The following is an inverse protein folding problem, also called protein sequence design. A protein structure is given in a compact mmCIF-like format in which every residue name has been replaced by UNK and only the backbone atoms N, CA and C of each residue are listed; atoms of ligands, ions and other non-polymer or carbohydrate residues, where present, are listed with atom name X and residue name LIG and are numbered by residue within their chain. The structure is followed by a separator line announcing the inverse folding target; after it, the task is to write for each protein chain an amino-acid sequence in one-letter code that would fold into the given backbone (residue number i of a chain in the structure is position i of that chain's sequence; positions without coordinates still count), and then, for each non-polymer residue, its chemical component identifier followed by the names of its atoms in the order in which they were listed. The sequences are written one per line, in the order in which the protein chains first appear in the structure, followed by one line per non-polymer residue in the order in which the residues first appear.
data_IF_363354556061
#
_entry.id   IF_363354556061
#
_cell.length_a   1.000
_cell.length_b   1.000
_cell.length_c   1.000
_cell.angle_alpha   90.00
_cell.angle_beta   90.00
_cell.angle_gamma   90.00
#
_symmetry.space_group_name_H-M   'P 1'
#
loop_
_entity.id
_entity.type
_entity.pdbx_description
1 polymer ?
#
# COMPACT_ATOMS: atom_id res chain seq x y z
N UNK A 1 4.07 5.84 -2.28
CA UNK A 1 3.53 5.52 -3.41
C UNK A 1 1.83 5.02 -3.31
N UNK A 2 1.76 4.14 -2.64
CA UNK A 2 0.71 3.29 -2.05
C UNK A 2 -0.45 4.33 -1.95
N UNK A 3 -0.59 5.28 -0.97
CA UNK A 3 -1.54 6.45 -1.34
C UNK A 3 -1.87 7.32 -2.53
N UNK A 4 -0.92 8.11 -3.37
CA UNK A 4 -1.02 8.65 -4.14
C UNK A 4 -0.99 7.63 -5.63
N UNK A 5 -0.86 6.85 -5.74
CA UNK A 5 -1.41 6.06 -6.81
C UNK A 5 -2.86 5.42 -7.03
N UNK A 6 -3.26 4.92 -5.44
CA UNK A 6 -5.00 4.97 -5.60
C UNK A 6 -5.34 6.49 -5.42
N UNK A 7 -5.02 7.03 -4.79
CA UNK A 7 -5.89 8.53 -4.68
C UNK A 7 -5.66 9.24 -6.28
N UNK A 8 -4.62 9.09 -7.02
CA UNK A 8 -4.88 8.76 -8.50
C UNK A 8 -5.63 8.76 -9.20
N UNK A 9 -5.72 7.48 -9.07
CA UNK A 9 -6.85 6.51 -10.06
C UNK A 9 -8.42 7.20 -9.16
N UNK A 10 -8.66 7.03 -7.57
CA UNK A 10 -9.95 7.30 -7.79
C UNK A 10 -10.34 8.66 -8.33
N UNK A 11 -9.14 9.92 -7.91
CA UNK A 11 -9.43 10.89 -9.24
C UNK A 11 -9.46 11.43 -10.37
N UNK A 12 -9.08 10.38 -11.27
CA UNK A 12 -8.65 10.44 -12.58
C UNK A 12 -9.62 9.14 -13.40
N UNK A 13 -9.82 8.34 -12.29
CA UNK A 13 -10.75 7.28 -13.15
C UNK A 13 -9.37 6.21 -14.19
N UNK A 14 -8.50 6.54 -14.21
CA UNK A 14 -7.51 6.23 -14.98
C UNK A 14 -6.87 4.82 -14.94
N UNK A 15 -7.32 3.74 -15.21
CA UNK A 15 -6.77 2.15 -15.10
C UNK A 15 -4.83 2.14 -14.53
N UNK A 16 -3.90 2.64 -15.14
CA UNK A 16 -2.90 2.83 -15.13
C UNK A 16 -2.70 2.96 -13.55
N UNK A 17 -2.84 3.92 -13.09
CA UNK A 17 -3.04 4.21 -11.67
C UNK A 17 -3.21 3.27 -10.79
N UNK A 18 -4.36 2.27 -11.34
CA UNK A 18 -4.54 1.56 -10.48
C UNK A 18 -3.42 0.06 -10.64
N UNK A 19 -3.00 -0.12 -11.85
CA UNK A 19 -2.19 -1.08 -11.58
C UNK A 19 -0.67 -0.55 -11.31
N UNK A 20 -0.37 0.50 -11.12
CA UNK A 20 0.76 1.15 -10.66
C UNK A 20 0.28 0.90 -8.84
N UNK A 21 -0.59 0.84 -8.30
CA UNK A 21 -1.23 0.88 -7.10
C UNK A 21 -0.97 -0.44 -6.86
N UNK A 22 -1.31 -1.60 -7.51
CA UNK A 22 -1.84 -3.21 -7.49
C UNK A 22 0.36 -3.22 -7.59
N UNK A 23 0.90 -2.92 -8.15
CA UNK A 23 2.16 -3.08 -8.47
C UNK A 23 3.14 -2.82 -7.47
N UNK A 24 2.88 -1.63 -6.74
CA UNK A 24 3.18 -1.29 -5.52
C UNK A 24 3.59 -1.76 -4.37
N UNK A 25 2.17 -2.22 -4.28
CA UNK A 25 1.46 -2.89 -2.92
C UNK A 25 2.21 -4.11 -2.72
N UNK A 26 1.73 -4.87 -3.99
CA UNK A 26 2.63 -6.55 -3.80
C UNK A 26 3.95 -6.77 -4.02
N UNK A 27 4.76 -5.77 -4.78
CA UNK A 27 6.29 -5.64 -4.32
C UNK A 27 6.45 -5.24 -2.64
N UNK A 28 5.51 -4.00 -2.05
CA UNK A 28 5.78 -3.49 -0.64
C UNK A 28 5.24 -4.70 0.12
N UNK A 29 4.11 -5.71 -0.47
CA UNK A 29 4.33 -6.74 1.17
C UNK A 29 4.49 -7.56 1.01
N UNK A 30 5.39 -8.15 -1.08
CA UNK A 30 6.17 -9.36 -0.84
C UNK A 30 7.40 -9.20 0.01
N UNK A 31 8.02 -7.76 0.13
CA UNK A 31 9.20 -7.76 0.63
C UNK A 31 9.78 -7.13 1.80
N UNK A 32 8.83 -6.15 2.34
CA UNK A 32 8.68 -5.42 3.54
C UNK A 32 7.86 -6.39 4.74
N UNK A 33 7.22 -6.64 4.36
CA UNK A 33 5.80 -7.41 5.41
C UNK A 33 7.55 -8.44 6.29
N UNK A 34 6.78 -8.65 7.71
CA UNK A 34 7.69 -9.75 8.49
C UNK A 34 6.95 -10.74 8.99
N UNK A 35 6.35 -11.44 8.36
CA UNK A 35 5.08 -12.31 8.78
C UNK A 35 5.60 -13.03 9.82
N UNK A 36 7.09 -13.35 10.98
CA UNK A 36 7.30 -14.01 11.64
C UNK A 36 6.88 -13.10 13.03
N UNK A 37 7.14 -11.22 12.58
CA UNK A 37 7.72 -10.38 14.17
C UNK A 37 6.29 -9.16 13.83
N UNK A 38 5.87 -9.35 12.71
CA UNK A 38 4.62 -8.38 12.37
C UNK A 38 5.55 -6.92 11.66
N UNK A 39 4.42 -6.21 11.60
CA UNK A 39 4.99 -5.12 11.00
C UNK A 39 6.16 -5.18 10.15
N UNK A 40 7.08 -4.06 9.11
CA UNK A 40 7.42 -4.13 7.97
C UNK A 40 8.86 -3.71 8.08
N UNK A 41 9.82 -4.23 7.54
CA UNK A 41 10.98 -3.77 7.46
C UNK A 41 11.40 -2.21 6.86
N UNK A 42 12.24 -1.45 7.45
CA UNK A 42 12.17 0.21 7.06
C UNK A 42 13.00 -0.25 5.78
N UNK A 43 14.04 -0.80 5.53
CA UNK A 43 15.05 -0.49 4.61
C UNK A 43 15.23 -1.83 3.87
N UNK A 44 15.52 -1.81 2.39
CA UNK A 44 15.92 -2.85 1.95
C UNK A 44 17.07 -2.81 1.17
N UNK A 45 17.81 -3.53 0.79
CA UNK A 45 18.97 -3.48 -0.46
C UNK A 45 18.46 -3.61 -1.66
N UNK A 46 19.14 -3.05 -2.43
CA UNK A 46 18.77 -3.04 -4.14
C UNK A 46 17.79 -4.06 -4.62
N UNK A 47 18.53 -5.37 -4.44
CA UNK A 47 17.94 -6.49 -4.71
C UNK A 47 16.53 -6.99 -3.99
N UNK A 48 16.12 -6.27 -2.83
CA UNK A 48 14.63 -6.33 -2.21
C UNK A 48 15.48 -7.26 -0.71
N UNK A 49 16.25 -7.92 -0.35
CA UNK A 49 16.75 -8.00 0.64
C UNK A 49 16.90 -7.17 2.12
N UNK A 50 16.33 -7.85 3.76
CA UNK A 50 16.01 -6.33 4.32
C UNK A 50 17.70 -6.30 4.56
N UNK A 51 17.84 -5.05 4.94
CA UNK A 51 18.89 -4.46 5.15
C UNK A 51 19.20 -4.18 6.37
N UNK A 52 18.28 -4.30 7.48
CA UNK A 52 18.58 -3.96 8.57
C UNK A 52 16.87 -4.13 9.46
N UNK A 53 16.99 -5.12 9.98
CA UNK A 53 15.55 -5.95 10.83
C UNK A 53 15.11 -5.02 11.66
N UNK A 54 15.99 -3.58 12.43
CA UNK A 54 15.18 -2.90 13.42
C UNK A 54 13.41 -2.59 12.48
N UNK A 55 12.47 -2.53 13.64
CA UNK A 55 10.70 -2.27 13.40
C UNK A 55 10.80 -0.71 13.60
N UNK A 56 11.85 0.24 14.52
CA UNK A 56 11.77 1.51 14.70
C UNK A 56 13.36 2.17 14.97
N UNK A 57 13.58 3.25 14.54
CA UNK A 57 14.29 4.19 14.89
C UNK A 57 14.14 5.87 15.14
N UNK A 58 15.02 6.51 14.65
CA UNK A 58 14.91 8.06 14.22
C UNK A 58 14.07 8.35 13.31
N UNK A 59 14.69 7.57 11.93
CA UNK A 59 13.65 7.76 11.01
C UNK A 59 12.53 6.93 10.77
N UNK A 60 12.26 5.85 11.63
CA UNK A 60 11.46 4.81 11.24
C UNK A 60 10.38 4.71 12.18
N UNK A 61 9.01 4.96 12.51
CA UNK A 61 8.25 5.40 13.90
C UNK A 61 6.83 4.63 13.09
N UNK A 62 5.66 4.53 13.60
CA UNK A 62 4.63 4.71 13.42
C UNK A 62 3.87 5.82 13.21
N UNK A 63 4.40 5.80 11.92
CA UNK A 63 3.42 7.10 10.93
C UNK A 63 3.53 6.80 9.44
N UNK A 64 4.71 6.35 9.17
CA UNK A 64 4.34 6.59 7.31
C UNK A 64 3.54 5.38 6.61
N UNK A 65 3.68 3.73 7.53
CA UNK A 65 3.39 2.78 7.05
C UNK A 65 1.87 2.53 7.68
N UNK A 66 1.62 2.94 9.30
CA UNK A 66 -0.18 3.16 9.40
C UNK A 66 -1.37 3.62 8.60
N UNK A 67 -0.60 5.15 8.23
CA UNK A 67 -1.22 5.67 7.80
C UNK A 67 -1.52 5.82 6.21
N UNK A 68 -0.77 5.17 5.41
CA UNK A 68 -0.47 4.79 4.28
C UNK A 68 -1.60 3.52 3.94
N UNK A 69 -1.64 2.11 4.61
CA UNK A 69 -3.00 1.61 4.64
C UNK A 69 -3.68 2.13 5.31
N UNK A 70 -3.97 2.82 6.28
CA UNK A 70 -5.08 3.33 7.02
C UNK A 70 -5.92 4.39 6.07
N UNK A 71 -5.44 5.13 4.94
CA UNK A 71 -5.93 6.21 4.02
C UNK A 71 -6.27 4.94 2.86
N UNK A 72 -5.33 4.39 2.34
CA UNK A 72 -5.49 3.44 1.23
C UNK A 72 -6.90 2.73 1.26
N UNK A 73 -6.97 2.06 2.86
CA UNK A 73 -8.40 1.77 3.06
C UNK A 73 -9.53 2.66 3.23
N UNK A 74 -9.13 3.63 3.74
CA UNK A 74 -10.38 4.81 3.74
C UNK A 74 -10.89 5.44 2.46
N UNK A 75 -9.45 5.48 1.10
CA UNK A 75 -10.12 5.56 0.12
C UNK A 75 -10.59 4.50 -0.95
N UNK A 76 -10.88 3.49 0.20
CA UNK A 76 -11.39 2.30 -0.71
C UNK A 76 -13.14 1.84 0.11
N UNK A 77 -12.86 1.96 1.15
CA UNK A 77 -14.12 2.41 1.86
C UNK A 77 -15.42 3.43 1.53
N UNK A 78 -15.13 4.28 1.45
CA UNK A 78 -15.46 5.56 0.58
C UNK A 78 -16.04 5.06 -0.33
N UNK A 79 -17.51 4.78 -0.64
CA UNK A 79 -18.56 4.40 -1.36
C UNK A 79 -19.36 5.51 -1.91
N UNK A 80 -18.48 6.20 -2.18
CA UNK A 80 -19.12 8.02 -2.66
C UNK A 80 -19.76 7.45 -4.59
N UNK A 81 -20.80 7.85 -4.37
CA UNK A 81 -21.60 6.97 -5.78
C UNK A 81 -21.32 7.89 -6.86
N UNK A 82 -20.68 9.71 -6.55
CA UNK A 82 -20.19 10.23 -7.82
C UNK A 82 -18.80 9.54 -7.91
N UNK A 83 -18.14 8.82 -7.80
CA UNK A 83 -16.97 8.49 -8.35
C UNK A 83 -17.13 6.43 -9.24
N UNK A 84 -16.82 7.17 -9.92
CA UNK A 84 -17.19 6.12 -11.70
C UNK A 84 -16.66 5.04 -11.73
N UNK A 85 -16.48 3.90 -10.55
CA UNK A 85 -15.65 3.19 -10.68
C UNK A 85 -15.84 2.33 -9.60
N UNK A 86 -16.53 1.10 -10.15
CA UNK A 86 -16.48 -0.03 -9.28
C UNK A 86 -15.66 -0.28 -8.23
N UNK A 87 -15.86 -1.06 -7.15
CA UNK A 87 -14.94 -1.73 -6.02
C UNK A 87 -14.51 -3.08 -6.51
N UNK A 88 -15.11 -3.63 -7.22
CA UNK A 88 -14.84 -4.81 -7.66
C UNK A 88 -13.50 -5.04 -8.88
N UNK A 89 -13.30 -4.14 -9.28
CA UNK A 89 -11.99 -3.64 -9.84
C UNK A 89 -10.97 -3.41 -9.28
N UNK A 90 -10.48 -3.44 -8.00
CA UNK A 90 -9.48 -3.22 -7.30
C UNK A 90 -8.67 -4.68 -7.11
N UNK A 91 -7.41 -4.60 -7.36
CA UNK A 91 -6.16 -5.82 -7.21
C UNK A 91 -6.86 -6.72 -6.29
N UNK A 92 -6.55 -7.92 -6.75
CA UNK A 92 -7.39 -9.10 -6.09
C UNK A 92 -6.99 -9.29 -4.45
N UNK A 93 -5.50 -8.75 -4.66
CA UNK A 93 -4.23 -8.91 -3.18
C UNK A 93 -4.68 -7.89 -2.38
N UNK A 94 -5.24 -6.34 -2.76
CA UNK A 94 -5.79 -5.95 -1.53
C UNK A 94 -7.21 -5.72 -1.09
N UNK A 95 -7.86 -6.63 -1.74
CA UNK A 95 -8.96 -7.26 -1.05
C UNK A 95 -9.08 -8.50 0.52
N UNK A 96 -7.87 -9.01 0.67
CA UNK A 96 -8.12 -9.87 1.31
C UNK A 96 -6.64 -9.88 2.89
N UNK A 97 -6.24 -8.27 2.50
CA UNK A 97 -5.08 -8.06 3.43
C UNK A 97 -5.71 -6.86 4.35
N UNK A 98 -6.49 -6.58 4.68
CA UNK A 98 -6.94 -5.74 5.65
C UNK A 98 -7.81 -6.06 6.79
#
# INVERSE_FOLDING_TARGET
ALIATLLAWRLTGQQRFLERHCDVFNWACSRFADPEHGEWFGYLHRDGTPSSTLKGNLWKSFFHHPRALWMCWQLLADQNPISKTSPDAVCPAVQTSV
#
